data_IF_453960807857
#
_entry.id   IF_453960807857
#
_cell.length_a   1.000
_cell.length_b   1.000
_cell.length_c   1.000
_cell.angle_alpha   90.00
_cell.angle_beta   90.00
_cell.angle_gamma   90.00
#
_symmetry.space_group_name_H-M   'P 1'
#
loop_
_entity.id
_entity.type
_entity.pdbx_description
1 polymer ?
#
# COMPACT_ATOMS: atom_id res chain seq x y z
N UNK A 1 2.91 -57.11 -14.76
CA UNK A 1 1.99 -55.92 -14.04
C UNK A 1 2.89 -55.24 -13.26
N UNK A 2 2.64 -54.08 -13.34
CA UNK A 2 3.77 -52.79 -12.52
C UNK A 2 4.69 -52.02 -13.82
N UNK A 3 4.28 -51.46 -14.41
CA UNK A 3 5.28 -50.62 -15.11
C UNK A 3 4.07 -48.74 -15.42
N UNK A 4 3.72 -48.24 -14.49
CA UNK A 4 2.95 -46.99 -14.59
C UNK A 4 2.72 -45.76 -13.81
N UNK A 5 4.29 -45.62 -12.91
CA UNK A 5 4.25 -44.75 -12.04
C UNK A 5 5.54 -43.79 -12.30
N UNK A 6 6.12 -43.95 -13.07
CA UNK A 6 7.64 -43.12 -13.04
C UNK A 6 6.99 -42.01 -14.29
N UNK A 7 6.17 -42.10 -15.49
CA UNK A 7 6.17 -41.08 -16.50
C UNK A 7 5.03 -40.16 -15.87
N UNK A 8 3.97 -40.45 -14.67
CA UNK A 8 3.37 -39.21 -14.01
C UNK A 8 4.24 -38.36 -13.41
N UNK A 9 5.16 -38.95 -12.87
CA UNK A 9 5.99 -37.79 -12.07
C UNK A 9 7.29 -37.14 -12.90
N UNK A 10 7.40 -37.32 -13.90
CA UNK A 10 8.16 -36.80 -14.99
C UNK A 10 7.95 -35.78 -15.66
N UNK A 11 6.17 -35.71 -15.79
CA UNK A 11 5.30 -35.20 -16.15
C UNK A 11 4.56 -33.46 -15.20
N UNK A 12 4.82 -34.25 -13.94
CA UNK A 12 4.27 -33.13 -13.40
C UNK A 12 5.79 -32.34 -13.29
N UNK A 13 6.75 -33.09 -12.58
CA UNK A 13 8.15 -31.99 -12.70
C UNK A 13 7.93 -30.66 -13.54
N UNK A 14 8.31 -31.54 -15.00
CA UNK A 14 8.51 -30.58 -16.19
C UNK A 14 7.46 -29.45 -15.96
N UNK A 15 6.22 -30.04 -15.58
CA UNK A 15 5.07 -28.80 -15.63
C UNK A 15 4.88 -27.70 -14.99
N UNK A 16 5.59 -28.27 -13.45
CA UNK A 16 6.00 -27.26 -12.05
C UNK A 16 6.98 -26.31 -12.66
N UNK A 17 8.20 -26.89 -13.18
CA UNK A 17 9.10 -25.98 -13.99
C UNK A 17 8.86 -25.23 -14.91
N UNK A 18 7.88 -25.49 -15.72
CA UNK A 18 7.15 -24.60 -17.06
C UNK A 18 6.47 -23.34 -16.28
N UNK A 19 5.57 -23.76 -15.29
CA UNK A 19 5.01 -22.98 -14.29
C UNK A 19 5.79 -21.88 -13.20
N UNK A 20 6.74 -22.55 -13.04
CA UNK A 20 7.71 -21.73 -12.48
C UNK A 20 8.68 -21.00 -12.83
N UNK A 21 9.07 -21.42 -14.43
CA UNK A 21 10.21 -20.59 -15.56
C UNK A 21 8.47 -19.48 -16.13
N UNK A 22 6.97 -19.42 -15.55
CA UNK A 22 6.03 -18.59 -16.60
C UNK A 22 5.59 -17.82 -15.06
N UNK A 23 5.97 -18.36 -13.82
CA UNK A 23 6.13 -17.09 -12.88
C UNK A 23 7.06 -16.63 -12.48
N UNK A 24 8.21 -16.63 -12.96
CA UNK A 24 9.19 -16.39 -12.79
C UNK A 24 9.59 -14.90 -14.02
N UNK A 25 8.93 -14.89 -14.94
CA UNK A 25 8.98 -14.11 -16.10
C UNK A 25 7.30 -13.63 -15.74
N UNK A 26 6.85 -13.84 -14.78
CA UNK A 26 5.46 -13.05 -14.36
C UNK A 26 5.96 -11.81 -13.29
N UNK A 27 7.24 -12.22 -12.53
CA UNK A 27 7.92 -11.19 -11.88
C UNK A 27 8.67 -10.36 -12.14
N UNK A 28 8.98 -10.28 -13.69
CA UNK A 28 10.07 -9.21 -14.10
C UNK A 28 9.49 -8.45 -15.01
N UNK A 29 7.53 -8.45 -15.16
CA UNK A 29 6.82 -7.16 -15.36
C UNK A 29 5.76 -6.79 -14.65
N UNK A 30 6.07 -5.86 -13.68
CA UNK A 30 5.66 -5.38 -12.88
C UNK A 30 5.53 -4.13 -13.28
N UNK A 31 4.80 -3.47 -14.70
CA UNK A 31 4.58 -2.26 -15.03
C UNK A 31 4.01 -1.33 -14.30
N UNK A 32 4.42 0.02 -13.98
CA UNK A 32 4.43 0.58 -12.95
C UNK A 32 3.37 1.26 -13.57
N UNK A 33 1.81 0.79 -12.92
CA UNK A 33 0.64 1.25 -13.52
C UNK A 33 0.28 2.78 -13.67
N UNK A 34 0.96 3.05 -12.59
CA UNK A 34 0.55 4.89 -12.64
C UNK A 34 1.34 5.80 -14.03
N UNK A 35 2.83 5.09 -14.12
CA UNK A 35 3.36 5.63 -15.48
C UNK A 35 2.70 5.12 -16.23
N UNK A 36 2.31 4.15 -16.86
CA UNK A 36 1.11 3.72 -17.86
C UNK A 36 -0.04 4.55 -18.45
N UNK A 37 -0.63 4.53 -17.12
CA UNK A 37 -1.92 5.93 -17.22
C UNK A 37 -1.01 7.53 -17.64
N UNK A 38 0.11 7.81 -17.27
CA UNK A 38 0.70 8.91 -17.42
C UNK A 38 0.60 9.07 -18.88
N UNK A 39 1.39 7.79 -19.83
CA UNK A 39 1.89 8.02 -20.56
C UNK A 39 0.62 7.80 -22.15
N UNK A 40 1.53 8.87 -22.88
CA UNK A 40 0.65 8.96 -24.32
C UNK A 40 1.34 8.55 -25.68
N UNK A 41 1.50 8.22 -26.42
CA UNK A 41 2.42 8.09 -27.51
C UNK A 41 1.48 8.87 -28.88
N UNK A 42 2.09 10.01 -29.49
CA UNK A 42 1.47 10.53 -30.82
C UNK A 42 2.42 10.69 -31.94
N UNK A 43 1.76 10.63 -33.03
CA UNK A 43 2.32 10.53 -34.19
C UNK A 43 1.37 11.30 -35.03
N UNK A 44 1.78 12.09 -36.30
CA UNK A 44 0.65 12.80 -37.70
C UNK A 44 0.59 12.05 -38.67
N UNK A 45 0.96 10.38 -39.21
CA UNK A 45 0.83 10.03 -40.23
C UNK A 45 1.21 8.44 -39.26
N UNK A 46 0.87 8.14 -38.04
CA UNK A 46 0.99 6.82 -37.13
C UNK A 46 2.01 6.32 -37.09
N UNK A 47 3.44 6.59 -37.88
CA UNK A 47 4.35 6.29 -37.78
C UNK A 47 5.51 7.01 -36.66
N UNK A 48 5.87 6.05 -35.67
CA UNK A 48 7.28 6.34 -35.04
C UNK A 48 8.48 5.13 -35.04
N UNK A 49 9.40 5.69 -34.00
CA UNK A 49 10.56 5.28 -33.93
C UNK A 49 10.18 4.35 -32.47
N UNK A 50 9.45 3.22 -32.59
CA UNK A 50 8.84 2.95 -31.58
C UNK A 50 9.87 2.18 -30.68
N UNK A 51 10.96 1.91 -30.91
CA UNK A 51 12.11 1.36 -30.10
C UNK A 51 12.75 2.58 -29.23
N UNK A 52 12.87 3.74 -29.96
CA UNK A 52 13.03 4.97 -29.02
C UNK A 52 12.19 5.32 -28.21
N UNK A 53 11.32 4.98 -28.47
CA UNK A 53 9.65 5.58 -27.89
C UNK A 53 9.75 4.55 -26.34
N UNK A 54 10.33 3.41 -26.55
CA UNK A 54 10.65 2.38 -25.61
C UNK A 54 11.50 2.72 -24.56
N UNK A 55 12.70 2.87 -25.25
CA UNK A 55 13.56 3.63 -24.43
C UNK A 55 13.64 4.83 -23.62
N UNK A 56 12.85 5.68 -24.14
CA UNK A 56 12.10 6.92 -22.98
C UNK A 56 11.68 6.39 -22.03
N UNK A 57 10.84 5.57 -22.13
CA UNK A 57 9.34 4.75 -21.43
C UNK A 57 10.20 3.87 -20.24
N UNK A 58 11.44 3.60 -20.78
CA UNK A 58 12.31 3.07 -19.88
C UNK A 58 13.11 3.50 -18.74
N UNK A 59 13.18 4.70 -19.38
CA UNK A 59 14.17 6.03 -18.46
C UNK A 59 13.10 6.47 -17.40
N UNK A 60 12.25 6.83 -18.03
CA UNK A 60 10.88 7.33 -16.90
C UNK A 60 10.82 6.24 -16.03
N UNK A 61 10.32 4.99 -16.21
CA UNK A 61 10.10 4.05 -15.41
C UNK A 61 11.21 3.78 -14.52
N UNK A 62 12.38 4.34 -14.10
CA UNK A 62 13.14 4.41 -13.41
C UNK A 62 13.14 5.85 -11.99
N UNK A 63 11.48 6.20 -12.24
CA UNK A 63 11.42 6.97 -11.12
C UNK A 63 10.98 6.72 -10.32
N UNK A 64 11.30 6.83 -9.06
CA UNK A 64 10.70 6.20 -7.80
C UNK A 64 9.09 5.68 -8.42
N UNK A 65 8.16 4.77 -7.50
CA UNK A 65 6.91 4.74 -7.91
C UNK A 65 6.15 5.46 -7.03
N UNK A 66 6.85 5.46 -5.45
CA UNK A 66 6.03 6.48 -5.20
C UNK A 66 5.65 8.01 -5.70
N UNK A 67 6.84 8.33 -6.05
CA UNK A 67 6.75 10.10 -7.46
C UNK A 67 5.77 9.74 -8.15
N UNK A 68 5.78 8.25 -8.81
CA UNK A 68 5.03 8.22 -9.86
C UNK A 68 3.50 7.84 -9.67
N UNK A 69 3.28 7.51 -8.99
CA UNK A 69 1.58 7.70 -8.00
C UNK A 69 1.24 8.74 -7.79
N UNK A 70 2.10 9.64 -7.29
CA UNK A 70 1.53 10.84 -6.80
C UNK A 70 1.42 11.73 -8.02
N UNK A 71 2.03 12.25 -9.06
CA UNK A 71 2.29 12.62 -10.31
C UNK A 71 0.74 12.17 -10.96
N UNK A 72 0.53 10.53 -10.82
CA UNK A 72 -0.73 10.29 -11.96
C UNK A 72 -1.87 10.81 -10.87
N UNK A 73 -2.04 10.08 -9.26
CA UNK A 73 -2.99 11.24 -8.54
C UNK A 73 -3.38 12.48 -9.04
N UNK A 74 -2.51 13.13 -9.35
CA UNK A 74 -2.06 14.69 -9.30
C UNK A 74 -2.72 15.29 -10.69
N UNK A 75 -2.81 14.04 -11.79
CA UNK A 75 -3.61 13.72 -13.82
C UNK A 75 -2.67 14.54 -14.39
N UNK A 76 -0.88 14.31 -14.29
CA UNK A 76 0.03 14.79 -14.81
C UNK A 76 0.02 13.62 -16.09
N UNK A 77 -0.06 13.99 -17.08
CA UNK A 77 -0.14 13.64 -18.43
C UNK A 77 1.62 13.69 -19.08
N UNK A 78 2.13 12.67 -19.78
CA UNK A 78 3.60 12.55 -20.47
C UNK A 78 3.30 12.28 -22.18
N UNK A 79 3.35 13.10 -23.04
CA UNK A 79 3.32 12.99 -24.16
C UNK A 79 4.17 12.55 -24.95
N UNK A 80 4.98 11.57 -25.35
CA UNK A 80 5.95 11.18 -26.45
C UNK A 80 5.33 11.43 -27.68
N UNK A 81 6.21 12.58 -28.38
CA UNK A 81 5.73 12.86 -29.63
C UNK A 81 6.44 12.42 -30.84
N UNK A 82 6.12 12.54 -31.90
CA UNK A 82 7.00 11.97 -33.47
C UNK A 82 6.72 13.58 -34.25
N UNK A 83 6.15 14.72 -33.74
CA UNK A 83 5.70 15.57 -34.63
C UNK A 83 6.53 17.21 -33.64
N UNK A 84 5.77 18.06 -33.87
CA UNK A 84 6.21 19.73 -33.45
C UNK A 84 5.24 19.66 -32.49
N UNK A 85 6.19 20.42 -31.23
CA UNK A 85 5.45 20.52 -29.93
C UNK A 85 4.07 21.49 -30.04
N UNK A 86 3.98 22.53 -31.07
CA UNK A 86 3.17 23.12 -31.25
C UNK A 86 2.02 22.65 -32.40
N UNK A 87 2.05 21.49 -32.27
CA UNK A 87 1.28 20.58 -33.35
C UNK A 87 0.26 19.87 -32.50
N UNK A 88 0.88 19.52 -31.60
CA UNK A 88 0.09 19.09 -30.21
C UNK A 88 -1.56 20.04 -29.51
N UNK A 89 -2.80 19.74 -29.75
CA UNK A 89 -3.74 20.61 -29.37
C UNK A 89 -3.49 21.15 -28.11
N UNK A 90 -2.31 20.83 -27.32
CA UNK A 90 -2.06 21.47 -26.09
C UNK A 90 -1.24 22.51 -25.84
N UNK A 91 -0.44 22.49 -27.12
CA UNK A 91 0.63 23.42 -27.09
C UNK A 91 0.72 24.10 -28.26
N UNK A 92 -0.20 24.24 -29.26
CA UNK A 92 -0.41 25.66 -30.46
C UNK A 92 -0.77 26.62 -30.14
N UNK A 93 -1.46 27.00 -28.80
CA UNK A 93 -1.26 28.35 -28.73
C UNK A 93 0.33 29.04 -28.57
N UNK A 94 1.32 28.13 -28.72
CA UNK A 94 2.81 28.19 -28.86
C UNK A 94 3.21 28.72 -30.23
N UNK A 95 2.68 28.16 -31.06
CA UNK A 95 2.87 28.59 -32.70
C UNK A 95 4.05 29.81 -32.95
N UNK A 96 4.73 30.03 -33.88
CA UNK A 96 5.02 31.23 -33.89
C UNK A 96 5.83 31.73 -33.00
N UNK A 97 5.52 31.86 -32.03
CA UNK A 97 5.49 32.32 -30.16
C UNK A 97 7.44 31.93 -30.45
N UNK A 98 8.11 33.19 -29.68
CA UNK A 98 9.65 32.80 -29.25
C UNK A 98 9.54 32.62 -27.69
N UNK A 99 10.50 31.55 -27.24
CA UNK A 99 10.68 30.76 -25.94
C UNK A 99 11.34 32.01 -24.93
N UNK A 100 11.08 32.07 -23.63
CA UNK A 100 11.40 33.20 -23.17
C UNK A 100 13.52 32.79 -23.34
N UNK A 101 14.43 33.98 -23.35
CA UNK A 101 15.47 33.63 -23.36
C UNK A 101 16.14 33.78 -25.05
N UNK A 102 15.21 33.23 -26.11
CA UNK A 102 15.54 33.06 -27.19
C UNK A 102 15.06 33.90 -28.29
N UNK A 103 15.26 35.29 -27.53
CA UNK A 103 14.85 36.81 -28.52
C UNK A 103 15.97 37.23 -29.78
N UNK A 104 16.88 36.57 -29.35
CA UNK A 104 17.90 36.58 -30.82
C UNK A 104 17.77 35.29 -31.31
N UNK A 105 16.85 34.65 -31.49
CA UNK A 105 17.84 33.30 -32.02
C UNK A 105 17.13 33.23 -33.26
N UNK A 106 16.59 33.33 -33.64
CA UNK A 106 15.18 33.31 -34.78
C UNK A 106 13.99 31.75 -34.75
N UNK A 107 14.88 31.36 -33.59
CA UNK A 107 14.10 30.39 -33.33
C UNK A 107 12.70 30.15 -32.43
N UNK A 108 11.44 29.63 -33.21
CA UNK A 108 10.26 29.75 -32.27
C UNK A 108 9.87 27.98 -31.07
N UNK A 109 8.91 28.15 -30.48
CA UNK A 109 8.24 26.63 -29.98
C UNK A 109 7.83 26.28 -30.87
N UNK A 110 7.56 26.02 -32.19
CA UNK A 110 7.70 24.98 -33.33
C UNK A 110 8.99 24.23 -33.35
N UNK A 111 10.00 25.15 -32.72
CA UNK A 111 11.49 24.01 -32.92
C UNK A 111 11.85 23.58 -31.31
N UNK A 112 11.11 23.52 -30.68
CA UNK A 112 11.25 23.58 -29.07
C UNK A 112 11.03 21.70 -29.19
N UNK A 113 11.73 20.48 -28.58
CA UNK A 113 11.61 19.13 -28.44
C UNK A 113 10.62 19.10 -27.26
N UNK A 114 10.33 20.02 -26.07
CA UNK A 114 10.16 19.48 -25.43
C UNK A 114 9.09 20.24 -24.43
N UNK A 115 8.30 20.67 -23.74
CA UNK A 115 7.51 21.28 -22.97
C UNK A 115 7.16 20.52 -21.09
N UNK A 116 7.57 20.81 -20.13
CA UNK A 116 6.89 20.35 -18.74
C UNK A 116 5.88 21.38 -18.30
N UNK A 117 5.18 20.76 -17.52
CA UNK A 117 3.78 21.15 -16.65
C UNK A 117 3.11 20.21 -16.51
N UNK A 118 1.62 20.20 -16.15
CA UNK A 118 0.60 18.95 -15.71
C UNK A 118 0.32 18.35 -17.12
N UNK A 119 0.67 18.84 -18.21
CA UNK A 119 0.88 18.34 -19.44
C UNK A 119 2.35 18.56 -19.90
N UNK A 120 2.93 17.36 -19.52
CA UNK A 120 4.32 17.30 -19.96
C UNK A 120 4.36 16.48 -21.44
N UNK A 121 5.49 17.31 -23.00
CA UNK A 121 5.84 16.65 -23.80
C UNK A 121 7.08 16.56 -24.00
N UNK A 122 7.72 15.13 -24.52
CA UNK A 122 8.94 15.33 -25.09
C UNK A 122 9.22 14.40 -26.38
N UNK A 123 9.85 15.24 -27.48
CA UNK A 123 10.01 14.76 -28.64
C UNK A 123 10.68 12.99 -29.07
N UNK A 124 10.00 12.35 -29.51
CA UNK A 124 10.83 10.87 -30.02
C UNK A 124 12.15 11.33 -30.49
N UNK A 125 13.25 10.30 -30.04
CA UNK A 125 14.63 10.90 -30.81
C UNK A 125 15.47 12.30 -30.29
N UNK A 126 14.92 12.82 -29.14
CA UNK A 126 15.74 14.25 -28.69
C UNK A 126 15.89 13.99 -26.97
N UNK A 127 16.21 12.87 -27.00
CA UNK A 127 16.53 12.17 -25.69
C UNK A 127 17.55 12.91 -25.12
N UNK A 128 18.75 13.03 -26.10
CA UNK A 128 20.12 13.46 -25.11
C UNK A 128 20.51 14.75 -25.29
N UNK A 129 21.37 15.59 -24.83
CA UNK A 129 21.79 16.84 -24.98
C UNK A 129 21.45 17.23 -26.88
N UNK A 130 21.45 18.50 -26.85
CA UNK A 130 21.41 18.80 -28.45
C UNK A 130 20.36 19.10 -29.18
N UNK A 131 20.05 18.77 -30.36
CA UNK A 131 18.47 19.02 -31.02
C UNK A 131 18.14 20.08 -30.51
N UNK A 132 18.02 21.30 -30.23
CA UNK A 132 17.59 22.71 -29.85
C UNK A 132 17.47 22.57 -28.38
N UNK A 133 18.04 21.55 -27.86
CA UNK A 133 17.88 21.49 -26.09
C UNK A 133 19.33 21.46 -25.32
N UNK A 134 19.44 21.86 -24.29
CA UNK A 134 20.75 21.51 -23.69
C UNK A 134 20.81 20.66 -21.82
N UNK A 135 19.56 19.58 -21.95
CA UNK A 135 19.16 19.20 -20.50
C UNK A 135 19.98 18.00 -20.98
N UNK A 136 20.40 17.57 -19.79
CA UNK A 136 20.84 16.01 -19.98
C UNK A 136 20.16 15.02 -20.01
N UNK A 137 18.72 14.91 -19.94
CA UNK A 137 17.51 14.18 -20.98
C UNK A 137 16.64 14.93 -20.70
N UNK A 138 15.96 14.92 -22.15
CA UNK A 138 14.58 15.20 -22.84
C UNK A 138 13.62 15.29 -21.61
N UNK A 139 13.23 14.01 -21.57
CA UNK A 139 11.70 13.69 -20.97
C UNK A 139 11.79 13.54 -19.10
N UNK A 140 12.69 13.06 -18.98
CA UNK A 140 13.19 12.83 -17.42
C UNK A 140 13.25 14.65 -17.15
N UNK A 141 13.69 15.77 -18.11
CA UNK A 141 13.80 17.14 -17.52
C UNK A 141 12.20 17.42 -17.28
N UNK A 142 11.48 17.20 -18.54
CA UNK A 142 10.25 17.55 -18.67
C UNK A 142 9.39 17.40 -17.55
N UNK A 143 9.30 15.63 -17.04
CA UNK A 143 8.65 15.13 -16.15
C UNK A 143 9.41 15.84 -15.40
N UNK A 144 10.69 16.23 -14.38
CA UNK A 144 10.83 16.61 -13.07
C UNK A 144 10.34 18.03 -13.29
N UNK A 145 9.87 18.98 -14.49
CA UNK A 145 8.85 19.92 -13.59
C UNK A 145 7.54 19.87 -13.40
N UNK A 146 7.06 18.56 -13.93
CA UNK A 146 6.04 18.12 -13.62
C UNK A 146 5.76 17.75 -11.92
N UNK A 147 7.12 16.65 -11.87
CA UNK A 147 6.91 16.55 -10.55
C UNK A 147 7.31 17.14 -9.36
N UNK A 148 8.32 18.79 -9.88
CA UNK A 148 8.72 19.59 -9.16
C UNK A 148 7.20 20.58 -8.65
N UNK A 149 5.95 20.46 -9.30
CA UNK A 149 4.91 21.23 -9.56
C UNK A 149 3.74 20.12 -8.37
N UNK A 150 3.47 19.46 -8.85
CA UNK A 150 2.41 18.62 -8.88
C UNK A 150 2.65 17.20 -7.84
N UNK A 151 3.59 16.76 -7.37
CA UNK A 151 4.38 15.50 -6.82
C UNK A 151 3.64 15.53 -5.29
N UNK A 152 4.09 16.87 -4.53
CA UNK A 152 3.69 17.38 -3.51
C UNK A 152 2.63 18.34 -3.10
N UNK A 153 1.66 18.69 -4.15
CA UNK A 153 0.82 19.31 -3.94
C UNK A 153 1.11 20.56 -3.71
N UNK A 154 2.01 21.49 -4.14
CA UNK A 154 2.94 22.11 -3.62
C UNK A 154 4.34 22.33 -4.88
N UNK A 155 4.99 23.47 -5.49
CA UNK A 155 6.02 23.47 -6.48
C UNK A 155 7.38 23.47 -5.10
N UNK A 156 7.78 22.15 -5.01
CA UNK A 156 9.20 21.94 -4.47
C UNK A 156 10.20 22.78 -4.65
N UNK A 157 10.59 23.58 -5.69
CA UNK A 157 11.38 24.05 -6.17
C UNK A 157 11.52 25.75 -5.46
N UNK A 158 10.19 25.90 -5.20
CA UNK A 158 9.89 26.41 -4.75
C UNK A 158 9.65 27.11 -2.79
N UNK A 159 10.42 26.00 -2.38
CA UNK A 159 10.38 25.70 -0.89
C UNK A 159 11.54 26.70 -0.39
N UNK A 160 11.92 27.04 0.51
CA UNK A 160 13.00 27.76 1.13
C UNK A 160 14.03 26.87 1.82
N UNK A 161 13.89 25.36 1.91
CA UNK A 161 14.90 24.88 1.84
C UNK A 161 15.53 24.25 0.82
N UNK A 162 14.56 23.85 -0.27
CA UNK A 162 15.21 23.56 -1.70
C UNK A 162 15.98 24.38 -1.77
N UNK A 163 15.82 25.93 -2.06
CA UNK A 163 16.08 27.41 -2.51
C UNK A 163 17.83 27.46 -1.41
N UNK A 164 17.90 27.39 -0.71
CA UNK A 164 18.84 26.78 0.52
C UNK A 164 19.85 25.93 -0.05
N UNK A 165 19.61 24.50 -0.19
CA UNK A 165 20.19 23.64 -1.07
C UNK A 165 21.26 24.64 -2.19
N UNK A 166 20.37 24.51 -3.26
CA UNK A 166 20.94 24.98 -4.72
C UNK A 166 21.57 26.40 -4.51
N UNK A 167 21.55 27.29 -3.57
CA UNK A 167 21.88 28.79 -3.31
C UNK A 167 23.92 28.19 -2.84
N UNK A 168 23.69 27.16 -2.57
CA UNK A 168 24.78 26.52 -1.84
C UNK A 168 25.44 25.76 -2.77
N UNK A 169 25.28 25.07 -4.04
CA UNK A 169 25.15 23.51 -4.65
C UNK A 169 25.70 23.99 -6.24
N UNK A 170 24.02 25.14 -6.39
CA UNK A 170 24.19 25.07 -7.84
C UNK A 170 25.67 25.89 -8.74
N UNK A 171 26.34 26.39 -8.38
CA UNK A 171 27.65 27.10 -8.74
C UNK A 171 28.85 26.22 -8.75
N UNK A 172 29.42 24.98 -7.85
CA UNK A 172 29.95 23.24 -8.10
C UNK A 172 29.46 22.40 -8.92
N UNK A 173 28.08 22.61 -8.90
CA UNK A 173 27.92 21.64 -10.16
C UNK A 173 27.26 22.14 -11.03
N UNK A 174 27.05 23.35 -11.62
CA UNK A 174 26.76 24.12 -12.61
C UNK A 174 27.58 24.76 -13.11
N UNK A 175 28.73 25.40 -12.57
CA UNK A 175 29.35 26.46 -12.77
C UNK A 175 30.66 26.34 -13.85
N UNK A 176 30.45 24.97 -14.36
CA UNK A 176 31.52 24.68 -15.79
C UNK A 176 30.05 24.39 -17.19
N UNK A 177 28.92 24.70 -17.12
CA UNK A 177 28.03 24.34 -18.04
C UNK A 177 28.60 25.66 -18.95
N UNK A 178 27.75 25.53 -19.66
CA UNK A 178 27.92 26.51 -21.13
C UNK A 178 27.09 27.79 -20.47
N UNK A 179 25.94 27.51 -20.02
CA UNK A 179 24.93 28.23 -19.60
C UNK A 179 24.37 27.91 -18.29
N UNK A 180 25.48 28.39 -17.34
CA UNK A 180 25.08 28.57 -15.95
C UNK A 180 24.01 29.43 -15.43
N UNK A 181 23.60 30.58 -15.75
CA UNK A 181 23.02 31.12 -15.08
C UNK A 181 21.35 30.57 -15.76
N UNK A 182 21.12 29.36 -16.57
CA UNK A 182 19.83 29.08 -17.10
C UNK A 182 19.35 28.39 -15.78
N UNK A 183 20.43 27.77 -14.81
CA UNK A 183 19.86 27.24 -13.67
C UNK A 183 19.82 28.18 -12.20
N UNK A 184 19.68 29.67 -12.64
CA UNK A 184 18.94 30.88 -11.62
C UNK A 184 17.98 30.90 -11.28
N UNK A 185 16.57 30.20 -12.41
CA UNK A 185 15.74 29.79 -11.50
C UNK A 185 15.19 28.69 -10.91
N UNK A 186 15.05 28.45 -9.73
CA UNK A 186 14.34 27.27 -9.00
C UNK A 186 14.37 25.70 -9.71
N UNK A 187 13.07 25.90 -10.65
CA UNK A 187 12.55 25.29 -11.29
C UNK A 187 13.15 24.31 -12.43
N UNK A 188 14.34 25.03 -13.42
CA UNK A 188 15.14 24.15 -14.03
C UNK A 188 16.22 24.38 -13.39
N UNK A 189 16.69 24.35 -11.99
CA UNK A 189 18.05 23.56 -11.20
C UNK A 189 17.14 22.65 -10.91
N UNK A 190 16.00 21.92 -10.05
CA UNK A 190 15.16 20.92 -10.21
C UNK A 190 14.82 20.09 -11.21
N UNK A 191 14.82 20.69 -12.46
CA UNK A 191 14.18 19.62 -13.18
C UNK A 191 15.26 18.87 -13.76
N UNK A 192 16.46 20.14 -13.86
CA UNK A 192 17.98 19.28 -14.25
C UNK A 192 18.07 18.15 -13.65
N UNK A 193 18.05 18.75 -12.32
CA UNK A 193 19.07 17.77 -10.77
C UNK A 193 18.07 16.45 -10.99
N UNK A 194 16.95 16.61 -10.79
CA UNK A 194 16.11 15.20 -11.12
C UNK A 194 16.47 14.27 -12.05
N UNK A 195 16.45 15.28 -13.26
CA UNK A 195 17.18 14.39 -14.31
C UNK A 195 18.88 13.66 -14.12
N UNK A 196 19.38 14.54 -13.44
CA UNK A 196 20.50 13.68 -13.69
C UNK A 196 20.56 12.65 -12.59
N UNK A 197 20.08 12.63 -11.57
CA UNK A 197 19.53 12.02 -10.92
C UNK A 197 19.00 10.67 -11.29
N UNK A 198 18.06 10.79 -11.83
CA UNK A 198 17.48 9.29 -12.38
C UNK A 198 18.05 9.29 -13.73
N UNK A 199 18.61 9.73 -14.68
CA UNK A 199 19.21 9.11 -15.62
C UNK A 199 20.31 7.86 -15.00
N UNK A 200 20.93 8.58 -14.16
CA UNK A 200 21.96 7.50 -13.29
C UNK A 200 23.65 7.82 -13.84
N UNK A 201 24.48 6.98 -13.80
CA UNK A 201 25.79 6.87 -14.76
C UNK A 201 26.77 7.62 -14.18
N UNK A 202 26.76 8.60 -14.86
CA UNK A 202 28.14 9.21 -15.04
C UNK A 202 27.26 10.55 -14.11
N UNK A 203 26.23 11.07 -14.78
CA UNK A 203 25.24 11.99 -14.47
C UNK A 203 24.59 12.05 -12.82
N UNK A 204 24.15 11.14 -11.94
CA UNK A 204 23.99 10.70 -10.98
C UNK A 204 25.40 10.80 -10.24
N UNK A 205 26.75 10.40 -10.49
CA UNK A 205 28.22 10.66 -10.24
C UNK A 205 28.46 11.98 -9.90
N UNK A 206 27.92 13.09 -11.04
CA UNK A 206 28.73 14.35 -11.21
C UNK A 206 27.57 14.89 -10.12
N UNK A 207 26.51 14.81 -10.02
CA UNK A 207 25.63 15.22 -9.07
C UNK A 207 25.82 15.13 -7.77
N UNK A 208 26.24 13.40 -6.98
CA UNK A 208 26.50 13.29 -5.75
C UNK A 208 27.88 14.20 -5.25
N UNK A 209 28.90 14.18 -6.25
CA UNK A 209 30.56 14.68 -6.23
C UNK A 209 30.29 15.77 -6.14
N UNK A 210 29.76 16.83 -6.47
CA UNK A 210 29.57 18.20 -7.02
C UNK A 210 28.70 19.19 -5.89
N UNK A 211 27.12 18.25 -5.59
CA UNK A 211 26.09 19.10 -4.77
C UNK A 211 25.40 17.72 -4.36
N UNK A 212 25.93 17.05 -3.28
CA UNK A 212 25.86 16.30 -1.88
C UNK A 212 24.51 16.50 -1.33
N UNK A 213 23.92 17.90 -0.75
CA UNK A 213 22.75 18.41 -0.55
C UNK A 213 21.96 17.79 -1.37
N UNK A 214 21.93 18.49 -2.44
CA UNK A 214 20.62 18.16 -3.76
C UNK A 214 20.75 16.92 -3.82
N UNK A 215 21.65 15.84 -3.97
CA UNK A 215 21.59 14.45 -4.59
C UNK A 215 20.94 14.13 -3.33
N UNK A 216 21.47 14.16 -1.89
CA UNK A 216 20.31 13.78 -0.82
C UNK A 216 18.81 13.83 -0.98
N UNK A 217 18.33 15.08 -1.20
CA UNK A 217 17.28 15.85 -1.52
C UNK A 217 16.47 14.98 -2.10
N UNK A 218 17.21 15.39 -3.29
CA UNK A 218 16.47 14.12 -4.55
C UNK A 218 16.14 13.12 -4.23
N UNK A 219 17.09 12.18 -3.83
CA UNK A 219 16.92 10.35 -3.04
C UNK A 219 16.16 10.66 -1.92
N UNK A 220 15.79 10.90 -0.90
CA UNK A 220 14.74 10.89 -0.21
C UNK A 220 13.42 11.69 -0.83
N UNK A 221 13.48 12.14 -2.01
CA UNK A 221 11.99 12.81 -2.16
C UNK A 221 10.73 12.34 -2.11
N UNK A 222 10.53 11.06 -2.36
CA UNK A 222 9.57 9.88 -2.43
C UNK A 222 9.53 9.61 -0.53
N UNK A 223 10.38 9.50 0.43
CA UNK A 223 9.71 9.65 1.66
C UNK A 223 9.85 10.71 1.97
N UNK A 224 9.41 12.32 1.43
CA UNK A 224 8.81 13.15 2.05
C UNK A 224 7.24 13.21 1.35
N UNK A 225 6.95 12.27 0.44
CA UNK A 225 5.59 11.91 0.18
C UNK A 225 4.69 11.07 0.96
N UNK A 226 3.68 11.92 0.94
CA UNK A 226 2.71 10.89 2.32
C UNK A 226 1.17 10.59 0.83
N UNK A 227 0.73 9.54 1.26
CA UNK A 227 -0.25 8.99 0.36
C UNK A 227 -1.58 9.14 1.68
N UNK A 228 -2.60 9.53 1.13
CA UNK A 228 -3.86 9.11 1.87
C UNK A 228 -4.67 8.30 0.83
N UNK A 229 -4.83 6.97 1.81
CA UNK A 229 -5.05 5.69 0.62
C UNK A 229 -6.73 5.63 0.39
N UNK A 230 -6.89 5.77 2.11
CA UNK A 230 -8.61 5.79 2.04
C UNK A 230 -9.25 6.80 3.30
N UNK A 231 -10.29 6.97 2.56
CA UNK A 231 -11.28 8.45 3.49
C UNK A 231 -12.60 8.03 3.90
N UNK A 232 -12.88 7.88 4.85
CA UNK A 232 -14.39 7.94 5.52
C UNK A 232 -14.74 9.00 5.81
N UNK A 233 -16.20 8.89 6.47
CA UNK A 233 -16.67 10.30 7.42
C UNK A 233 -15.76 10.27 8.57
N UNK A 234 -15.12 9.31 9.39
CA UNK A 234 -14.74 9.51 10.18
C UNK A 234 -13.46 8.53 10.54
N UNK A 235 -12.56 8.07 9.29
CA UNK A 235 -11.41 7.30 8.95
C UNK A 235 -10.45 8.30 7.64
N UNK A 236 -9.28 8.56 8.38
CA UNK A 236 -8.04 8.32 7.27
C UNK A 236 -6.79 7.63 7.37
N UNK A 237 -7.15 6.90 6.59
CA UNK A 237 -5.95 5.70 6.07
C UNK A 237 -4.51 7.08 5.18
N UNK A 238 -3.68 6.89 5.68
CA UNK A 238 -2.26 7.34 5.36
C UNK A 238 -0.96 6.23 5.07
N UNK A 239 -0.11 6.20 4.20
CA UNK A 239 1.22 5.60 4.13
C UNK A 239 2.19 6.20 3.73
N UNK A 240 3.21 6.05 4.08
CA UNK A 240 4.47 6.44 3.50
C UNK A 240 5.59 5.60 2.76
N UNK A 241 6.79 5.95 2.67
CA UNK A 241 7.67 4.67 2.40
C UNK A 241 9.05 5.01 3.81
N UNK A 242 8.96 3.47 3.52
CA UNK A 242 10.07 3.04 4.47
C UNK A 242 11.61 3.86 4.48
N UNK A 243 11.96 4.39 4.96
CA UNK A 243 13.53 4.67 5.42
C UNK A 243 14.24 4.70 6.28
N UNK A 244 15.50 4.39 5.29
CA UNK A 244 16.71 3.43 5.94
C UNK A 244 17.41 4.58 6.97
N UNK A 245 17.50 3.49 8.43
CA UNK A 245 18.14 4.21 9.24
C UNK A 245 17.19 4.58 10.84
N UNK A 246 15.14 4.66 10.17
CA UNK A 246 14.59 4.44 10.41
C UNK A 246 14.34 3.53 11.54
N UNK A 247 13.94 3.97 13.10
CA UNK A 247 13.59 2.97 13.87
C UNK A 247 12.05 2.92 14.10
N UNK A 248 11.63 4.26 13.81
CA UNK A 248 9.83 3.91 14.02
C UNK A 248 9.21 5.47 13.35
N UNK A 249 8.35 5.91 13.24
CA UNK A 249 7.65 7.23 12.65
C UNK A 249 6.75 7.42 13.47
N UNK A 250 6.76 8.93 13.66
CA UNK A 250 5.74 9.69 14.37
C UNK A 250 4.68 10.35 13.59
N UNK A 251 3.69 9.92 13.75
CA UNK A 251 2.39 10.95 13.25
C UNK A 251 2.20 11.78 13.66
N UNK A 252 2.10 13.00 13.11
CA UNK A 252 1.23 14.31 13.58
C UNK A 252 0.25 14.39 12.73
N UNK A 253 -1.33 15.51 13.69
CA UNK A 253 -2.25 15.39 12.69
C UNK A 253 -2.47 17.34 13.11
N UNK A 254 -2.75 18.35 12.42
CA UNK A 254 -2.43 19.60 12.57
C UNK A 254 -1.86 20.11 13.93
N UNK A 255 -0.36 19.42 13.63
CA UNK A 255 1.04 19.49 13.88
C UNK A 255 1.08 19.72 15.63
N UNK A 256 -0.09 18.32 15.91
CA UNK A 256 -0.11 17.35 17.25
C UNK A 256 0.65 15.56 16.83
N UNK A 257 1.41 15.33 17.20
CA UNK A 257 1.42 14.20 17.39
C UNK A 257 0.62 13.47 17.76
N UNK A 258 -0.10 12.73 17.04
CA UNK A 258 -1.24 11.59 17.50
C UNK A 258 -0.76 10.31 17.97
N UNK A 259 0.16 9.55 17.21
CA UNK A 259 0.83 8.36 17.63
C UNK A 259 2.28 8.15 16.84
N UNK A 260 2.97 6.77 17.60
CA UNK A 260 3.99 6.47 16.63
C UNK A 260 3.75 5.08 16.05
N UNK A 261 4.70 4.73 14.96
CA UNK A 261 4.45 2.93 14.90
C UNK A 261 5.76 3.00 14.11
N UNK A 262 6.16 1.55 14.14
CA UNK A 262 6.96 0.59 13.28
C UNK A 262 6.77 0.54 12.10
N UNK A 263 5.31 0.82 11.63
CA UNK A 263 4.85 0.16 10.54
C UNK A 263 4.98 1.97 9.41
N UNK A 264 4.30 1.49 8.04
CA UNK A 264 5.08 2.67 7.29
C UNK A 264 2.85 2.79 6.77
N UNK A 265 2.25 2.33 7.48
CA UNK A 265 1.09 3.04 7.46
C UNK A 265 0.23 3.27 8.48
N UNK A 266 -0.92 3.99 9.02
CA UNK A 266 -1.26 4.44 9.99
C UNK A 266 -3.25 4.74 9.84
N UNK A 267 -3.86 4.18 10.30
CA UNK A 267 -5.45 4.74 9.98
C UNK A 267 -5.68 5.74 11.63
N UNK A 268 -6.06 6.99 10.96
CA UNK A 268 -6.89 7.96 12.04
C UNK A 268 -7.96 7.33 12.31
N UNK A 269 -8.63 7.06 13.30
CA UNK A 269 -9.85 6.66 13.65
C UNK A 269 -10.83 7.82 14.80
N UNK A 270 -11.94 8.26 14.88
CA UNK A 270 -12.41 9.15 15.65
C UNK A 270 -12.86 10.17 14.74
N UNK A 271 -12.19 10.64 13.75
CA UNK A 271 -12.39 12.16 13.02
C UNK A 271 -13.36 12.67 12.88
N UNK A 272 -13.84 13.70 12.67
CA UNK A 272 -15.38 14.50 12.57
C UNK A 272 -15.05 14.04 11.03
N UNK A 273 -16.89 14.03 10.61
CA UNK A 273 -17.10 14.27 9.34
C UNK A 273 -16.67 16.10 9.30
N UNK A 274 -16.74 15.56 7.61
CA UNK A 274 -16.67 17.40 7.01
C UNK A 274 -15.64 17.89 6.99
N UNK A 275 -14.63 17.36 7.62
CA UNK A 275 -13.44 18.13 8.44
C UNK A 275 -12.15 17.74 8.04
N UNK A 276 -11.33 18.76 7.68
CA UNK A 276 -10.15 19.10 6.95
C UNK A 276 -9.22 18.51 7.80
N UNK A 277 -7.87 17.47 8.06
CA UNK A 277 -7.28 17.41 8.27
C UNK A 277 -5.67 17.36 7.51
N UNK A 278 -4.58 17.94 7.80
CA UNK A 278 -3.07 17.87 7.71
C UNK A 278 -2.25 17.27 8.62
N UNK A 279 -1.89 15.95 7.68
CA UNK A 279 -0.82 14.88 8.22
C UNK A 279 0.11 14.96 7.65
N UNK A 280 1.47 15.09 8.31
CA UNK A 280 2.94 14.88 7.86
C UNK A 280 3.16 13.91 9.16
N UNK A 281 4.68 13.01 8.31
CA UNK A 281 5.56 11.95 9.46
C UNK A 281 7.02 12.10 9.63
N UNK A 282 7.25 12.13 10.45
CA UNK A 282 8.97 12.12 11.31
C UNK A 282 9.33 10.91 11.52
N UNK A 283 9.60 10.25 10.16
CA UNK A 283 10.88 8.81 10.77
C UNK A 283 11.95 9.64 11.63
N UNK A 284 12.48 8.55 13.04
CA UNK A 284 13.06 8.80 13.77
C UNK A 284 13.99 7.95 13.93
N UNK A 285 15.08 7.71 14.40
CA UNK A 285 16.47 7.19 14.49
C UNK A 285 16.26 5.80 16.21
N UNK A 286 17.21 4.99 15.75
CA UNK A 286 17.47 5.03 17.13
C UNK A 286 17.85 5.49 18.61
N UNK A 287 18.32 6.60 18.09
CA UNK A 287 18.72 7.88 19.27
C UNK A 287 17.37 8.71 19.80
N UNK A 288 16.27 8.60 18.75
CA UNK A 288 15.30 9.41 18.86
C UNK A 288 15.73 10.67 17.73
N UNK A 289 16.01 10.88 17.12
CA UNK A 289 16.61 12.32 15.98
C UNK A 289 15.60 12.02 14.96
N UNK A 290 15.40 12.68 14.61
CA UNK A 290 14.49 12.99 13.41
C UNK A 290 15.13 12.86 12.10
N UNK A 291 15.45 12.00 11.34
CA UNK A 291 15.84 11.91 9.91
C UNK A 291 15.60 12.52 9.17
N UNK A 292 13.88 13.10 8.59
CA UNK A 292 13.72 14.41 7.87
C UNK A 292 11.96 14.24 8.76
N UNK A 293 11.45 15.57 7.62
CA UNK A 293 10.27 15.66 7.87
C UNK A 293 9.47 15.28 6.57
N UNK A 294 8.04 14.60 6.45
CA UNK A 294 7.21 15.06 5.42
C UNK A 294 6.79 15.89 4.72
N UNK A 295 6.86 16.03 3.94
CA UNK A 295 5.82 17.03 3.53
C UNK A 295 4.23 17.24 3.90
N UNK A 296 3.51 17.63 4.51
CA UNK A 296 1.91 18.20 4.52
C UNK A 296 0.91 17.20 3.61
N UNK A 297 0.38 16.03 4.07
CA UNK A 297 -0.66 16.03 3.22
C UNK A 297 -2.40 16.64 3.88
N UNK A 298 -3.07 17.04 3.41
CA UNK A 298 -4.26 17.32 3.83
C UNK A 298 -5.31 16.47 3.22
N UNK A 299 -6.36 15.71 3.85
CA UNK A 299 -7.58 15.67 3.35
C UNK A 299 -8.99 16.17 4.34
N UNK A 300 -9.95 16.06 3.71
CA UNK A 300 -11.13 15.89 4.47
C UNK A 300 -11.65 15.20 4.69
N UNK A 301 -12.67 14.26 5.38
CA UNK A 301 -13.59 13.30 5.60
C UNK A 301 -15.19 13.60 5.12
N UNK A 302 -15.53 12.63 4.47
CA UNK A 302 -16.41 12.59 4.50
C UNK A 302 -18.23 13.11 5.04
N UNK A 303 -19.14 13.28 4.29
CA UNK A 303 -19.70 14.36 4.94
C UNK A 303 -20.94 12.77 5.68
N UNK A 304 -21.56 12.61 6.69
CA UNK A 304 -22.51 11.84 7.33
C UNK A 304 -23.27 11.00 6.33
N UNK A 305 -23.68 11.46 5.71
CA UNK A 305 -24.68 10.61 4.52
C UNK A 305 -23.77 10.00 3.71
N UNK A 306 -22.43 9.98 3.62
CA UNK A 306 -21.41 9.56 2.10
C UNK A 306 -20.69 8.63 2.76
N UNK A 307 -21.25 8.33 4.56
CA UNK A 307 -20.45 7.00 5.06
C UNK A 307 -21.01 5.78 4.58
N UNK A 308 -20.34 4.98 4.44
CA UNK A 308 -20.74 3.51 4.16
C UNK A 308 -22.26 3.01 5.03
N UNK A 309 -23.61 2.99 4.43
CA UNK A 309 -24.58 3.17 5.05
C UNK A 309 -24.65 1.38 5.72
N UNK A 310 -24.93 1.61 6.96
CA UNK A 310 -24.88 0.67 8.23
C UNK A 310 -25.74 -0.85 7.22
N UNK A 311 -25.64 -1.78 7.35
CA UNK A 311 -26.54 -3.04 6.49
C UNK A 311 -26.87 -3.53 7.74
N UNK A 312 -28.55 -2.48 7.59
CA UNK A 312 -29.22 -3.36 8.38
C UNK A 312 -30.35 -4.35 8.08
N UNK A 313 -30.27 -4.88 6.88
CA UNK A 313 -30.95 -5.71 6.48
C UNK A 313 -31.04 -7.08 6.79
N UNK A 314 -30.22 -7.87 7.07
CA UNK A 314 -29.53 -9.22 7.18
C UNK A 314 -30.26 -9.16 8.38
N UNK A 315 -29.87 -7.86 10.16
CA UNK A 315 -30.57 -8.22 11.51
C UNK A 315 -32.28 -7.71 11.12
N UNK A 316 -32.66 -7.25 10.19
CA UNK A 316 -34.03 -7.13 9.92
C UNK A 316 -34.85 -8.15 9.88
N UNK A 317 -34.23 -8.79 8.87
CA UNK A 317 -34.75 -10.18 8.60
C UNK A 317 -34.71 -11.53 9.70
N UNK A 318 -33.80 -11.38 10.24
CA UNK A 318 -33.70 -12.18 11.66
C UNK A 318 -34.73 -11.60 13.01
N UNK A 319 -34.77 -10.38 13.24
CA UNK A 319 -35.89 -9.99 13.64
C UNK A 319 -37.54 -10.10 13.08
N UNK A 320 -37.65 -10.15 11.81
CA UNK A 320 -38.77 -10.73 11.07
C UNK A 320 -39.18 -11.97 11.71
N UNK A 321 -38.14 -12.91 11.48
CA UNK A 321 -38.07 -14.36 11.71
C UNK A 321 -38.48 -14.70 13.11
N UNK A 322 -37.75 -14.25 13.93
CA UNK A 322 -38.10 -14.06 15.50
C UNK A 322 -39.20 -13.37 15.81
N UNK A 323 -39.88 -12.24 14.92
CA UNK A 323 -41.56 -12.21 15.43
C UNK A 323 -42.10 -12.98 15.31
N UNK A 324 -41.98 -13.64 13.86
CA UNK A 324 -43.15 -14.98 13.30
C UNK A 324 -43.13 -15.81 14.77
N UNK A 325 -42.63 -15.89 15.42
CA UNK A 325 -42.69 -17.05 16.47
C UNK A 325 -43.71 -16.41 17.58
N UNK A 326 -44.96 -16.65 18.21
CA UNK A 326 -46.15 -16.62 18.81
C UNK A 326 -45.43 -16.06 20.59
N UNK A 327 -45.51 -14.67 20.80
CA UNK A 327 -45.38 -14.37 22.20
C UNK A 327 -45.40 -15.13 23.13
N UNK A 328 -46.30 -16.60 23.21
CA UNK A 328 -46.34 -17.37 24.20
C UNK A 328 -45.35 -18.28 24.12
N UNK A 329 -44.98 -18.28 22.74
CA UNK A 329 -43.70 -19.51 22.45
C UNK A 329 -42.80 -19.40 22.53
N UNK A 330 -42.51 -17.70 22.84
CA UNK A 330 -40.80 -17.43 22.99
C UNK A 330 -40.13 -17.99 24.29
N UNK A 331 -39.04 -17.93 24.52
CA UNK A 331 -38.19 -18.81 25.24
C UNK A 331 -37.72 -17.23 26.43
N UNK A 332 -37.49 -17.17 27.64
CA UNK A 332 -37.01 -15.73 28.21
C UNK A 332 -35.42 -15.24 27.23
N UNK A 333 -34.85 -16.35 26.43
CA UNK A 333 -33.40 -15.77 26.08
C UNK A 333 -33.85 -15.76 24.03
N UNK A 334 -35.13 -15.74 23.86
CA UNK A 334 -35.69 -15.44 22.45
C UNK A 334 -36.07 -14.30 22.57
N UNK A 335 -36.79 -13.94 23.76
CA UNK A 335 -37.53 -12.53 23.80
C UNK A 335 -36.31 -11.46 23.97
N UNK A 336 -34.97 -11.66 25.08
CA UNK A 336 -34.22 -10.50 25.56
C UNK A 336 -33.49 -10.21 24.58
N UNK A 337 -33.09 -11.30 23.39
CA UNK A 337 -32.15 -11.14 21.91
C UNK A 337 -32.67 -9.79 21.50
N UNK A 338 -34.42 -10.66 21.10
CA UNK A 338 -35.26 -9.67 20.31
C UNK A 338 -34.97 -8.54 20.79
N UNK A 339 -35.58 -7.83 21.91
CA UNK A 339 -35.58 -6.57 22.58
C UNK A 339 -34.09 -6.06 22.33
N UNK A 340 -33.04 -6.63 22.35
CA UNK A 340 -31.63 -6.17 22.39
C UNK A 340 -31.33 -5.83 20.31
N UNK A 341 -31.44 -6.71 19.76
CA UNK A 341 -31.57 -6.53 18.37
C UNK A 341 -32.24 -5.52 17.96
N UNK A 342 -33.55 -5.50 18.74
CA UNK A 342 -34.80 -3.95 18.30
C UNK A 342 -34.12 -2.74 18.58
N UNK A 343 -33.26 -2.75 19.55
CA UNK A 343 -32.85 -1.52 20.49
C UNK A 343 -31.75 -1.58 19.65
N UNK A 344 -31.16 -1.91 19.20
CA UNK A 344 -29.78 -1.53 18.18
C UNK A 344 -30.15 -1.34 16.87
N UNK A 345 -30.72 -2.05 15.91
CA UNK A 345 -31.98 -1.47 15.05
C UNK A 345 -31.78 0.17 14.64
N UNK A 346 -33.01 0.44 16.16
CA UNK A 346 -33.04 1.97 15.83
C UNK A 346 -32.05 2.66 16.42
N UNK A 347 -30.95 2.18 17.15
CA UNK A 347 -29.98 3.29 17.44
C UNK A 347 -29.29 3.68 16.02
N UNK A 348 -29.51 5.03 15.89
CA UNK A 348 -28.84 6.07 14.75
C UNK A 348 -27.49 6.01 15.32
N UNK A 349 -27.09 5.56 16.26
CA UNK A 349 -25.42 5.56 17.05
C UNK A 349 -24.80 4.54 16.68
N UNK A 350 -25.23 3.28 16.38
CA UNK A 350 -24.85 1.98 16.13
C UNK A 350 -23.83 1.55 15.00
N UNK A 351 -22.65 1.04 14.96
CA UNK A 351 -21.90 0.71 14.14
C UNK A 351 -22.31 -0.60 13.23
N UNK A 352 -21.94 -1.17 12.12
CA UNK A 352 -22.04 -2.23 11.87
C UNK A 352 -21.21 -3.87 12.70
N UNK A 353 -20.50 -4.25 13.55
CA UNK A 353 -20.11 -4.72 14.84
C UNK A 353 -20.89 -4.72 15.51
N UNK A 354 -21.50 -3.74 16.03
CA UNK A 354 -22.71 -4.14 17.08
C UNK A 354 -24.39 -4.88 16.24
N UNK A 355 -24.55 -4.07 15.14
CA UNK A 355 -25.30 -5.19 14.24
C UNK A 355 -25.04 -6.42 13.91
N UNK A 356 -23.85 -6.70 13.60
CA UNK A 356 -23.40 -8.25 13.29
C UNK A 356 -23.40 -9.06 14.52
N UNK A 357 -22.93 -8.45 16.01
CA UNK A 357 -23.53 -9.11 17.30
C UNK A 357 -24.77 -9.28 17.69
N UNK A 358 -25.36 -8.06 17.37
CA UNK A 358 -27.55 -8.71 17.51
C UNK A 358 -28.07 -9.07 17.03
N UNK A 359 -27.14 -9.23 15.91
CA UNK A 359 -28.00 -10.22 14.44
C UNK A 359 -27.39 -11.93 14.93
N UNK A 360 -26.04 -12.19 15.57
CA UNK A 360 -25.93 -13.69 15.80
C UNK A 360 -26.44 -13.90 17.20
N UNK A 361 -26.47 -13.10 17.99
CA UNK A 361 -27.27 -13.34 19.13
C UNK A 361 -28.67 -13.56 19.09
N UNK A 362 -29.08 -12.90 18.14
CA UNK A 362 -31.24 -13.35 17.87
C UNK A 362 -30.92 -14.47 17.19
N UNK A 363 -30.48 -15.01 15.85
CA UNK A 363 -30.13 -15.97 15.35
C UNK A 363 -29.73 -17.06 16.48
N UNK A 364 -29.46 -17.05 17.15
CA UNK A 364 -28.76 -17.97 18.23
C UNK A 364 -29.89 -18.70 18.93
N UNK A 365 -30.53 -17.26 19.51
CA UNK A 365 -31.51 -17.57 20.74
C UNK A 365 -32.79 -17.95 19.47
N UNK A 366 -32.74 -18.13 18.29
CA UNK A 366 -34.04 -18.55 17.15
C UNK A 366 -34.00 -20.35 18.04
N UNK A 367 -32.74 -20.46 17.03
CA UNK A 367 -32.54 -21.84 17.28
C UNK A 367 -32.49 -22.76 18.97
N UNK A 368 -32.56 -21.96 19.77
CA UNK A 368 -32.41 -22.28 20.78
C UNK A 368 -34.13 -22.63 20.97
N UNK A 369 -34.60 -21.77 20.75
CA UNK A 369 -35.84 -21.83 21.28
C UNK A 369 -36.66 -23.01 20.50
N UNK A 370 -36.19 -23.18 18.88
CA UNK A 370 -36.71 -24.52 18.58
C UNK A 370 -36.54 -25.54 18.95
N UNK A 371 -35.22 -25.78 19.31
CA UNK A 371 -34.52 -26.77 19.92
C UNK A 371 -35.48 -26.91 21.39
N UNK A 372 -35.91 -25.94 22.39
CA UNK A 372 -36.70 -26.17 24.20
C UNK A 372 -37.86 -26.57 23.42
N UNK A 373 -38.94 -26.36 22.02
CA UNK A 373 -40.02 -26.59 21.70
C UNK A 373 -40.52 -27.96 21.32
N UNK A 374 -39.22 -28.64 20.76
CA UNK A 374 -39.13 -29.64 19.97
C UNK A 374 -38.69 -30.87 21.50
N UNK A 375 -37.86 -30.39 22.09
CA UNK A 375 -37.66 -31.41 23.51
C UNK A 375 -39.14 -31.20 24.36
N UNK A 376 -39.79 -30.63 24.33
CA UNK A 376 -41.45 -30.01 25.10
C UNK A 376 -42.31 -30.93 24.19
N UNK A 377 -42.25 -31.09 22.92
CA UNK A 377 -43.30 -31.94 22.30
C UNK A 377 -42.80 -33.29 22.68
N UNK A 378 -41.39 -33.99 22.86
CA UNK A 378 -41.36 -35.29 22.78
C UNK A 378 -41.89 -35.68 24.72
N UNK A 379 -41.44 -34.99 25.25
CA UNK A 379 -41.96 -34.86 26.70
C UNK A 379 -43.24 -35.44 26.93
N UNK A 380 -44.04 -34.17 26.31
CA UNK A 380 -45.63 -34.95 25.85
C UNK A 380 -46.13 -35.76 25.30
N UNK A 381 -45.39 -36.43 24.36
CA UNK A 381 -45.74 -37.63 23.64
C UNK A 381 -45.67 -39.28 24.95
N UNK A 382 -44.22 -38.79 25.63
CA UNK A 382 -44.12 -39.95 26.61
C UNK A 382 -45.08 -39.70 27.69
N UNK A 383 -45.20 -38.69 28.41
CA UNK A 383 -46.37 -38.83 29.34
C UNK A 383 -47.51 -39.35 28.96
N UNK A 384 -48.02 -39.21 27.62
CA UNK A 384 -49.32 -39.79 27.39
C UNK A 384 -48.94 -41.53 27.17
N UNK A 385 -47.95 -42.15 27.19
CA UNK A 385 -47.75 -43.68 26.89
C UNK A 385 -47.35 -44.17 28.16
N UNK A 386 -47.20 -43.74 29.66
CA UNK A 386 -47.40 -44.06 30.94
C UNK A 386 -49.09 -43.70 31.64
N UNK A 387 -49.25 -42.92 31.55
CA UNK A 387 -50.96 -42.88 31.55
C UNK A 387 -51.69 -43.88 31.47
N UNK A 388 -51.46 -44.87 30.57
CA UNK A 388 -52.53 -45.92 29.95
C UNK A 388 -52.23 -47.41 30.19
N UNK A 389 -51.28 -47.37 31.91
CA UNK A 389 -50.91 -48.82 31.83
C UNK A 389 -50.95 -48.86 33.58
N UNK A 390 -51.86 -48.06 34.22
CA UNK A 390 -51.49 -47.91 35.91
C UNK A 390 -52.92 -48.20 36.30
N UNK A 391 -54.03 -48.80 36.03
CA UNK A 391 -55.39 -49.24 36.59
C UNK A 391 -55.68 -50.96 36.86
N UNK A 392 -55.00 -51.23 37.77
CA UNK A 392 -54.79 -51.98 38.60
C UNK A 392 -54.64 -52.21 39.98
N UNK A 393 -55.15 -51.94 41.24
CA UNK A 393 -55.43 -52.66 42.66
C UNK A 393 -55.27 -51.99 43.63
N UNK A 394 -56.53 -52.33 43.98
CA UNK A 394 -56.86 -52.30 45.69
C UNK A 394 -55.47 -51.89 46.52
N UNK A 395 -56.07 -50.78 47.90
CA UNK A 395 -56.24 -51.16 48.87
C UNK A 395 -55.69 -50.38 50.18
N UNK A 396 -56.54 -49.46 50.74
CA UNK A 396 -56.41 -49.57 52.35
C UNK A 396 -54.85 -48.93 53.24
N UNK A 397 -55.07 -47.70 53.37
CA UNK A 397 -54.73 -47.27 54.96
C UNK A 397 -53.50 -46.94 55.31
N UNK A 398 -53.06 -46.04 55.83
CA UNK A 398 -52.91 -45.43 56.85
C UNK A 398 -52.05 -44.19 56.94
N UNK A 399 -52.09 -43.60 58.56
CA UNK A 399 -51.63 -42.39 59.57
C UNK A 399 -50.15 -41.90 59.39
N UNK A 400 -49.73 -40.41 59.72
CA UNK A 400 -48.37 -40.46 60.67
C UNK A 400 -46.95 -40.15 59.66
N UNK A 401 -46.23 -39.15 60.07
CA UNK A 401 -46.49 -37.92 60.85
C UNK A 401 -44.80 -37.29 60.38
N UNK A 402 -44.34 -36.04 61.01
CA UNK A 402 -43.40 -35.49 61.46
C UNK A 402 -42.12 -35.61 60.50
N UNK A 403 -40.80 -34.93 60.84
CA UNK A 403 -40.07 -33.76 61.09
C UNK A 403 -39.03 -33.17 60.71
N UNK A 404 -38.72 -32.10 60.85
CA UNK A 404 -37.25 -31.42 60.99
C UNK A 404 -36.01 -31.67 60.32
N UNK A 405 -34.87 -31.28 60.20
CA UNK A 405 -34.33 -30.14 60.62
C UNK A 405 -33.05 -30.11 59.37
N UNK A 406 -32.66 -28.95 58.96
CA UNK A 406 -31.79 -27.64 59.73
C UNK A 406 -30.08 -28.57 59.31
N UNK A 407 -29.38 -28.24 58.69
CA UNK A 407 -27.90 -27.20 59.17
C UNK A 407 -27.21 -26.84 58.19
N UNK A 408 -26.70 -25.47 57.29
CA UNK A 408 -25.38 -24.59 57.88
C UNK A 408 -24.07 -25.49 57.73
N UNK A 409 -23.40 -25.05 56.56
CA UNK A 409 -22.16 -23.99 57.11
C UNK A 409 -21.49 -23.74 55.65
N UNK A 410 -20.70 -23.03 55.68
CA UNK A 410 -19.48 -22.36 55.04
C UNK A 410 -18.52 -22.56 55.53
N UNK A 411 -16.89 -22.27 55.90
CA UNK A 411 -16.83 -20.37 54.86
C UNK A 411 -15.43 -21.33 53.95
N UNK A 412 -14.86 -19.72 53.85
CA UNK A 412 -13.55 -19.45 53.27
C UNK A 412 -12.10 -20.17 53.93
N UNK A 413 -10.84 -19.97 53.42
CA UNK A 413 -9.91 -19.26 53.20
C UNK A 413 -8.61 -19.27 52.39
N UNK A 414 -8.08 -17.97 52.36
CA UNK A 414 -6.97 -17.44 52.34
C UNK A 414 -5.58 -17.80 51.37
N UNK A 415 -4.48 -17.01 50.68
CA UNK A 415 -4.03 -15.57 50.90
C UNK A 415 -2.73 -16.15 50.96
N UNK A 416 -1.76 -15.30 50.05
CA UNK A 416 -0.13 -14.85 50.29
C UNK A 416 0.56 -15.84 49.01
N UNK A 417 1.73 -15.39 48.26
CA UNK A 417 3.08 -14.62 48.73
C UNK A 417 3.37 -14.24 47.58
N UNK A 418 5.03 -13.33 47.41
CA UNK A 418 5.52 -12.98 46.67
C UNK A 418 7.04 -13.46 46.17
N UNK A 419 7.70 -13.41 45.35
CA UNK A 419 9.13 -12.87 45.66
C UNK A 419 9.75 -12.72 44.54
N UNK A 420 11.21 -12.11 44.13
CA UNK A 420 11.62 -11.30 43.57
C UNK A 420 13.87 -11.91 43.54
N UNK A 421 14.49 -12.04 42.54
CA UNK A 421 16.15 -11.54 42.25
C UNK A 421 16.43 -11.86 41.18
N UNK A 422 17.24 -10.74 41.01
CA UNK A 422 17.79 -10.31 40.72
C UNK A 422 18.94 -11.03 39.98
N UNK A 423 20.76 -10.73 39.07
CA UNK A 423 21.58 -9.49 38.76
C UNK A 423 22.51 -10.00 37.84
N UNK A 424 23.16 -9.35 36.76
CA UNK A 424 24.25 -8.93 37.10
C UNK A 424 25.00 -10.26 35.91
N UNK A 425 26.47 -9.50 35.12
CA UNK A 425 27.14 -8.33 34.17
C UNK A 425 28.16 -9.14 33.33
N UNK A 426 28.24 -8.22 33.03
CA UNK A 426 29.55 -7.93 32.27
C UNK A 426 29.96 -7.13 30.30
N UNK A 427 30.66 -6.09 31.03
CA UNK A 427 31.46 -5.48 29.76
C UNK A 427 32.79 -5.72 28.98
N UNK A 428 32.72 -5.87 27.77
CA UNK A 428 33.97 -5.80 27.26
C UNK A 428 34.14 -4.57 25.85
N UNK A 429 34.97 -3.92 26.13
CA UNK A 429 35.15 -3.07 24.50
C UNK A 429 36.26 -3.52 24.02
N UNK A 430 36.01 -3.35 22.40
CA UNK A 430 37.20 -3.15 21.75
C UNK A 430 36.60 -2.87 20.13
N UNK A 431 37.08 -1.33 19.76
CA UNK A 431 37.58 -1.09 18.28
C UNK A 431 36.86 -1.70 16.85
N UNK A 432 37.00 -0.88 15.57
CA UNK A 432 36.72 -0.80 14.68
C UNK A 432 37.47 -2.42 13.70
N UNK A 433 36.65 -2.54 12.70
CA UNK A 433 37.22 -2.54 11.23
C UNK A 433 36.72 -2.25 10.09
N UNK A 434 36.51 -1.61 9.11
CA UNK A 434 35.69 -1.32 7.71
C UNK A 434 35.90 -2.54 6.97
N UNK A 435 35.15 -2.96 6.08
CA UNK A 435 35.24 -3.59 4.35
C UNK A 435 33.81 -4.33 4.14
N UNK A 436 33.24 -4.00 3.07
CA UNK A 436 32.87 -4.63 1.69
C UNK A 436 32.03 -5.66 2.16
N UNK A 437 30.65 -5.67 2.31
CA UNK A 437 29.78 -6.69 1.47
C UNK A 437 28.58 -5.93 0.93
N UNK A 438 28.63 -5.57 -0.72
CA UNK A 438 27.66 -5.42 -1.50
C UNK A 438 28.41 -5.94 -3.15
N UNK A 439 29.74 -6.72 -2.93
CA UNK A 439 29.93 -6.85 -4.42
C UNK A 439 29.93 -8.61 -4.54
N UNK A 440 29.59 -9.56 -3.26
CA UNK A 440 29.52 -10.56 -3.00
C UNK A 440 28.31 -11.63 -3.90
N UNK A 441 27.05 -10.82 -3.01
CA UNK A 441 25.54 -11.23 -3.18
C UNK A 441 25.32 -11.25 -5.12
N UNK A 442 25.70 -11.00 -5.62
CA UNK A 442 25.59 -10.76 -7.50
C UNK A 442 26.70 -11.72 -7.93
N UNK A 443 27.80 -12.21 -7.72
CA UNK A 443 28.50 -13.13 -7.96
C UNK A 443 27.93 -14.66 -7.66
N UNK A 444 26.91 -14.73 -6.40
CA UNK A 444 26.69 -15.70 -6.35
C UNK A 444 25.48 -16.36 -6.97
N UNK A 445 24.63 -15.10 -7.02
CA UNK A 445 23.14 -15.63 -8.32
C UNK A 445 23.39 -15.72 -9.55
N UNK A 446 24.68 -15.52 -9.61
CA UNK A 446 26.02 -15.77 -11.41
C UNK A 446 25.77 -17.34 -11.61
N UNK A 447 26.68 -17.45 -10.35
CA UNK A 447 27.49 -18.24 -10.13
C UNK A 447 25.84 -20.08 -10.01
N UNK A 448 25.00 -19.48 -9.04
CA UNK A 448 23.91 -20.45 -8.94
C UNK A 448 23.29 -20.77 -10.33
N UNK A 449 22.98 -19.59 -10.97
CA UNK A 449 22.34 -19.70 -11.69
C UNK A 449 23.07 -20.43 -13.38
N UNK A 450 24.67 -20.57 -13.55
CA UNK A 450 24.93 -21.40 -14.49
C UNK A 450 25.71 -22.54 -13.75
N UNK A 451 25.57 -22.88 -12.47
CA UNK A 451 25.67 -24.20 -12.00
C UNK A 451 24.43 -25.03 -12.26
N UNK A 452 23.22 -24.56 -12.14
CA UNK A 452 22.01 -24.87 -11.96
C UNK A 452 22.18 -25.56 -13.90
N UNK A 453 21.78 -24.29 -14.77
CA UNK A 453 21.88 -24.75 -16.14
C UNK A 453 23.33 -25.76 -16.60
N UNK A 454 23.79 -25.96 -15.88
CA UNK A 454 25.16 -26.90 -15.93
C UNK A 454 24.39 -28.75 -15.65
N UNK A 455 23.40 -28.34 -14.61
CA UNK A 455 23.27 -29.58 -13.53
C UNK A 455 22.08 -30.02 -14.56
N UNK A 456 20.89 -29.30 -15.26
CA UNK A 456 20.06 -29.46 -16.08
C UNK A 456 20.43 -30.61 -17.38
N UNK A 457 21.51 -29.74 -17.97
CA UNK A 457 22.32 -30.16 -19.31
C UNK A 457 22.78 -31.46 -18.94
N UNK A 458 23.27 -31.71 -17.74
CA UNK A 458 24.13 -33.07 -17.33
C UNK A 458 22.87 -34.22 -17.30
N UNK A 459 21.53 -33.77 -16.94
CA UNK A 459 20.57 -34.71 -16.58
C UNK A 459 20.07 -34.71 -18.31
N UNK A 460 19.91 -34.33 -18.93
CA UNK A 460 19.73 -34.26 -20.37
C UNK A 460 20.30 -35.13 -21.38
N UNK A 461 21.72 -35.37 -20.87
CA UNK A 461 22.60 -35.95 -21.38
C UNK A 461 22.62 -37.34 -20.79
N UNK A 462 22.09 -37.48 -19.36
CA UNK A 462 22.07 -38.93 -18.53
C UNK A 462 21.09 -39.51 -19.15
N UNK A 463 20.05 -38.76 -19.38
CA UNK A 463 18.54 -39.07 -20.01
C UNK A 463 18.80 -40.10 -21.32
N UNK A 464 19.66 -38.84 -22.13
CA UNK A 464 19.24 -39.38 -23.43
C UNK A 464 20.48 -40.72 -23.74
N UNK A 465 21.18 -40.85 -22.76
CA UNK A 465 22.44 -42.07 -23.06
C UNK A 465 21.56 -43.25 -22.41
N UNK A 466 20.75 -42.98 -20.84
CA UNK A 466 20.14 -44.32 -21.11
C UNK A 466 18.75 -44.54 -21.65
N UNK A 467 18.32 -43.37 -22.33
CA UNK A 467 17.08 -43.95 -23.68
C UNK A 467 18.01 -44.82 -25.41
N UNK A 468 19.19 -44.21 -25.50
CA UNK A 468 20.37 -45.30 -25.90
C UNK A 468 20.68 -46.19 -26.17
N UNK A 469 20.59 -47.20 -24.16
CA UNK A 469 20.94 -48.23 -23.78
C UNK A 469 19.62 -49.70 -23.60
N UNK A 470 18.79 -48.43 -24.11
CA UNK A 470 17.36 -49.30 -24.04
C UNK A 470 16.97 -49.76 -25.37
N UNK A 471 17.30 -49.17 -26.50
CA UNK A 471 17.07 -49.82 -27.81
C UNK A 471 18.53 -50.66 -27.74
#
# INVERSE_FOLDING_TARGET
MKGSSLWKFGLVILAVLFLSLLTANTEQASANSALDSMIEIRSDDGEYDSAEAQAMIDRLQRVDDRILQHTDSAGVSIILMDMPLTELPEFDYLSGKVPRGWENTNSTWDEVPGAGGHTTAARIGYSDPGNDHSTINLELHEYGHAVDSYAAGFTVSGSDEFRQIMNREKGALFGDHKVPEYFDEPGEYFAEVFAMYYLGGDARSKLQNRAPETYEFISHLHNRLVTVDEVTGNTAKISWDEMDGAAKYEIYRNDEKIDETTGTSFTDEDLKTSTNYNYYIKPVDSSGDPLLTSYFRSTTTQAEDDAPEVDTGELGSVIEEAEAVSEEDRSPGLQSALENAKSTIENDDADQQQMDEAEAALSSAIKSNEEEMEAAGEESEEESTEESMEEETTGEAAEESSQEEETTEEPASEETEESKEEQSIEETEAESETGSSQAEASKDNTFMILLSAVLVILAIIAAILIWKRKK
#
